data_IF_614497914722
#
_entry.id   IF_614497914722
#
_cell.length_a   1.000
_cell.length_b   1.000
_cell.length_c   1.000
_cell.angle_alpha   90.00
_cell.angle_beta   90.00
_cell.angle_gamma   90.00
#
_symmetry.space_group_name_H-M   'P 1'
#
loop_
_entity.id
_entity.type
_entity.pdbx_description
1 polymer ?
#
# COMPACT_ATOMS: atom_id res chain seq x y z
N UNK A 1 -34.79 -6.71 28.01
CA UNK A 1 -34.70 -7.51 27.21
C UNK A 1 -34.46 -8.53 26.61
N UNK A 2 -34.81 -9.14 25.70
CA UNK A 2 -35.58 -10.85 25.69
C UNK A 2 -34.60 -11.47 24.85
N UNK A 3 -34.51 -12.47 24.45
CA UNK A 3 -33.52 -13.13 23.58
C UNK A 3 -32.59 -12.71 22.32
N UNK A 4 -31.85 -12.12 23.14
CA UNK A 4 -30.41 -11.52 22.16
C UNK A 4 -29.49 -12.69 21.63
N UNK A 5 -29.28 -12.54 20.54
CA UNK A 5 -28.82 -13.43 19.69
C UNK A 5 -27.75 -13.06 18.77
N UNK A 6 -27.36 -11.83 19.06
CA UNK A 6 -26.87 -10.97 17.82
C UNK A 6 -25.55 -11.48 18.02
N UNK A 7 -24.22 -11.62 16.86
CA UNK A 7 -22.91 -12.26 16.85
C UNK A 7 -23.06 -13.46 17.65
N UNK A 8 -22.30 -13.12 18.57
CA UNK A 8 -21.60 -14.49 19.38
C UNK A 8 -22.70 -14.55 21.22
N UNK A 9 -23.76 -13.59 21.02
CA UNK A 9 -24.54 -13.85 22.07
C UNK A 9 -25.61 -15.00 22.16
N UNK A 10 -25.17 -15.70 23.07
CA UNK A 10 -26.45 -17.03 23.29
C UNK A 10 -27.89 -17.15 23.85
N UNK A 11 -28.34 -16.52 23.20
CA UNK A 11 -30.00 -16.34 23.64
C UNK A 11 -30.06 -15.42 25.12
N UNK A 12 -29.43 -14.32 25.39
CA UNK A 12 -29.37 -13.74 26.36
C UNK A 12 -30.52 -13.08 26.56
N UNK A 13 -30.97 -13.37 28.37
CA UNK A 13 -32.19 -12.32 28.77
C UNK A 13 -31.16 -10.98 30.04
N UNK A 14 -32.06 -9.79 29.98
CA UNK A 14 -31.09 -9.41 30.34
C UNK A 14 -32.45 -8.07 31.19
N UNK A 15 -32.54 -7.65 32.82
CA UNK A 15 -33.13 -6.28 32.69
C UNK A 15 -31.92 -5.75 33.13
N UNK A 16 -32.02 -4.12 32.54
CA UNK A 16 -31.24 -3.15 32.72
C UNK A 16 -31.74 -2.29 32.89
N UNK A 17 -31.37 -1.44 34.66
CA UNK A 17 -32.08 -0.48 35.35
C UNK A 17 -32.34 0.87 34.57
N UNK A 18 -33.07 1.88 34.29
CA UNK A 18 -33.26 2.78 33.78
C UNK A 18 -32.37 4.62 34.56
N UNK A 19 -31.88 5.00 34.03
CA UNK A 19 -31.59 5.86 35.37
C UNK A 19 -30.37 5.65 35.64
N UNK A 20 -29.46 4.71 35.31
CA UNK A 20 -28.12 4.27 36.20
C UNK A 20 -27.11 4.17 35.41
N UNK A 21 -25.79 4.53 35.87
CA UNK A 21 -24.65 3.84 35.08
C UNK A 21 -24.30 2.74 35.26
N UNK A 22 -24.38 2.24 34.13
CA UNK A 22 -24.17 0.56 33.67
C UNK A 22 -22.84 -0.03 33.21
N UNK A 23 -22.35 -0.70 33.58
CA UNK A 23 -20.71 -1.21 33.01
C UNK A 23 -21.19 -2.22 32.65
N UNK A 24 -20.79 -2.82 30.91
CA UNK A 24 -20.63 -3.97 30.43
C UNK A 24 -19.03 -4.48 30.87
N UNK A 25 -18.50 -5.77 31.60
CA UNK A 25 -17.21 -5.88 31.77
C UNK A 25 -17.39 -7.48 31.71
N UNK A 26 -15.91 -7.80 30.91
CA UNK A 26 -15.95 -9.20 31.07
C UNK A 26 -14.65 -9.28 29.85
N UNK A 27 -14.14 -10.57 29.31
CA UNK A 27 -13.00 -10.85 28.47
C UNK A 27 -13.10 -10.33 27.07
N UNK A 28 -12.02 -10.56 26.45
CA UNK A 28 -12.31 -9.63 24.73
C UNK A 28 -13.14 -11.13 24.75
N UNK A 29 -14.01 -10.62 23.67
CA UNK A 29 -14.60 -11.43 22.65
C UNK A 29 -15.80 -12.21 23.52
N UNK A 30 -16.20 -11.65 24.63
CA UNK A 30 -17.27 -11.93 25.39
C UNK A 30 -18.71 -11.71 24.87
N UNK A 31 -18.73 -11.00 23.64
CA UNK A 31 -19.88 -10.65 23.50
C UNK A 31 -20.29 -8.78 24.16
N UNK A 32 -19.52 -8.08 25.05
CA UNK A 32 -19.74 -6.81 25.26
C UNK A 32 -20.42 -5.78 24.31
N UNK A 33 -19.91 -6.03 23.34
CA UNK A 33 -20.23 -5.01 22.43
C UNK A 33 -21.04 -5.30 21.43
N UNK A 34 -21.47 -6.44 21.34
CA UNK A 34 -22.47 -7.20 20.61
C UNK A 34 -23.93 -7.08 21.39
N UNK A 35 -24.24 -6.95 22.83
CA UNK A 35 -24.85 -6.51 23.57
C UNK A 35 -25.02 -4.95 23.73
N UNK A 36 -23.80 -4.27 24.27
CA UNK A 36 -24.22 -2.81 24.01
C UNK A 36 -24.65 -2.18 22.57
N UNK A 37 -23.41 -2.13 21.89
CA UNK A 37 -23.84 -1.50 20.46
C UNK A 37 -24.83 -2.45 19.21
N UNK A 38 -24.18 -3.47 19.23
CA UNK A 38 -25.21 -4.20 18.19
C UNK A 38 -26.71 -4.70 18.30
N UNK A 39 -27.14 -4.50 19.73
CA UNK A 39 -28.02 -5.20 20.00
C UNK A 39 -28.60 -3.83 20.68
N UNK A 40 -28.48 -3.31 21.40
CA UNK A 40 -29.63 -2.13 22.82
C UNK A 40 -29.38 -1.06 21.82
N UNK A 41 -28.16 -0.91 20.80
CA UNK A 41 -28.05 0.96 20.48
C UNK A 41 -28.66 0.48 19.02
N UNK A 42 -28.21 -0.16 18.41
CA UNK A 42 -29.04 -0.58 17.04
C UNK A 42 -30.18 -0.12 16.84
N UNK A 43 -31.10 -1.49 17.85
CA UNK A 43 -32.12 -1.16 18.37
C UNK A 43 -33.19 0.61 18.35
N UNK A 44 -32.47 0.82 19.40
CA UNK A 44 -32.89 2.08 19.91
C UNK A 44 -33.08 3.29 18.63
N UNK A 45 -31.60 3.20 17.61
CA UNK A 45 -31.68 4.09 16.59
C UNK A 45 -32.52 3.39 15.58
N UNK A 46 -32.91 2.76 15.40
CA UNK A 46 -33.71 2.22 14.17
C UNK A 46 -34.87 2.67 14.89
N UNK A 47 -35.32 2.25 15.81
CA UNK A 47 -36.45 2.76 16.56
C UNK A 47 -36.79 4.34 16.31
N UNK A 48 -35.55 5.21 16.86
CA UNK A 48 -35.86 6.39 16.64
C UNK A 48 -35.60 6.93 15.00
N UNK A 49 -35.14 6.09 14.08
CA UNK A 49 -35.18 6.61 12.94
C UNK A 49 -36.55 6.06 12.31
N UNK A 50 -37.34 5.25 12.76
CA UNK A 50 -38.66 4.86 12.24
C UNK A 50 -39.20 6.11 12.37
N UNK A 51 -39.17 7.28 13.54
CA UNK A 51 -39.81 8.49 14.28
C UNK A 51 -39.42 9.88 13.11
N UNK A 52 -38.59 9.31 12.32
CA UNK A 52 -38.02 10.26 11.43
C UNK A 52 -38.68 10.94 9.81
N UNK A 53 -38.64 11.65 9.16
CA UNK A 53 -38.98 11.17 7.79
C UNK A 53 -38.11 10.92 7.01
N UNK A 54 -38.60 9.84 5.75
CA UNK A 54 -38.22 9.14 4.67
C UNK A 54 -36.80 9.77 4.06
N UNK A 55 -36.99 11.32 3.70
CA UNK A 55 -35.64 12.06 3.09
C UNK A 55 -34.69 12.05 4.07
N UNK A 56 -34.41 12.24 5.66
CA UNK A 56 -33.79 12.28 6.60
C UNK A 56 -33.64 11.29 6.61
N UNK A 57 -34.01 9.88 6.72
CA UNK A 57 -33.62 8.46 6.94
C UNK A 57 -32.20 8.05 5.90
N UNK A 58 -32.55 8.47 4.81
CA UNK A 58 -31.18 8.16 3.77
C UNK A 58 -30.20 8.96 4.00
N UNK A 59 -30.12 9.99 4.40
CA UNK A 59 -29.08 10.23 5.43
C UNK A 59 -28.29 9.60 6.53
N UNK A 60 -28.85 8.96 7.16
CA UNK A 60 -28.16 8.43 7.87
C UNK A 60 -28.12 6.66 7.82
N UNK A 61 -26.30 6.25 8.31
CA UNK A 61 -25.95 4.75 8.09
C UNK A 61 -27.13 3.92 9.28
N UNK A 62 -27.85 2.95 8.05
CA UNK A 62 -28.76 2.42 8.97
C UNK A 62 -27.79 1.12 8.94
N UNK A 63 -27.72 0.94 10.64
CA UNK A 63 -27.56 -0.02 11.62
C UNK A 63 -28.60 -1.60 10.99
N UNK A 64 -28.00 -2.59 11.21
CA UNK A 64 -28.55 -3.69 10.95
C UNK A 64 -29.65 -4.02 12.35
N UNK A 65 -30.64 -4.48 11.82
CA UNK A 65 -31.74 -5.41 12.57
C UNK A 65 -30.94 -6.27 12.96
N UNK A 66 -31.18 -5.81 14.60
CA UNK A 66 -30.23 -6.80 15.86
C UNK A 66 -31.19 -8.19 15.95
N UNK A 67 -30.60 -9.34 15.81
CA UNK A 67 -31.00 -10.38 16.35
C UNK A 67 -31.86 -10.70 18.08
N UNK A 68 -32.96 -9.56 18.06
CA UNK A 68 -33.69 -9.99 19.71
C UNK A 68 -35.10 -9.76 19.29
N UNK A 69 -35.75 -10.71 20.64
CA UNK A 69 -37.00 -10.89 20.66
C UNK A 69 -37.41 -10.19 20.95
N UNK A 70 -37.27 -9.45 22.17
CA UNK A 70 -37.99 -7.66 22.05
C UNK A 70 -36.99 -7.06 23.39
N UNK A 71 -37.41 -5.71 22.94
CA UNK A 71 -36.61 -5.09 24.36
C UNK A 71 -37.76 -4.12 23.72
N UNK A 72 -38.32 -4.07 25.58
CA UNK A 72 -39.17 -3.12 26.06
C UNK A 72 -38.19 -1.50 26.89
N UNK A 73 -38.72 -0.72 26.90
CA UNK A 73 -38.39 0.68 27.43
C UNK A 73 -37.09 1.13 27.09
N UNK A 74 -36.82 0.74 26.10
CA UNK A 74 -35.46 1.58 25.25
C UNK A 74 -35.75 2.80 25.14
N UNK A 75 -35.11 3.88 25.70
CA UNK A 75 -34.71 5.12 25.23
C UNK A 75 -34.18 5.54 23.62
N UNK A 76 -34.33 6.90 23.51
CA UNK A 76 -33.46 7.15 22.43
C UNK A 76 -32.36 7.57 23.11
N UNK A 77 -31.17 6.87 22.10
CA UNK A 77 -29.41 6.75 22.30
C UNK A 77 -28.54 7.06 21.50
N UNK A 78 -27.52 8.04 21.92
CA UNK A 78 -26.35 7.97 21.39
C UNK A 78 -25.36 7.63 21.53
N UNK A 79 -24.80 7.05 20.71
CA UNK A 79 -23.36 6.23 21.02
C UNK A 79 -22.30 6.87 20.91
N UNK A 80 -21.16 7.36 21.53
CA UNK A 80 -19.61 7.10 21.05
C UNK A 80 -18.96 5.72 20.94
N UNK A 81 -18.54 5.56 19.93
CA UNK A 81 -18.00 4.52 19.30
C UNK A 81 -15.97 5.07 19.25
N UNK A 82 -15.30 4.32 19.42
CA UNK A 82 -13.69 4.32 19.21
C UNK A 82 -14.24 3.84 17.82
N UNK A 83 -14.09 4.27 16.69
CA UNK A 83 -13.83 4.59 15.67
C UNK A 83 -12.34 3.89 15.44
N UNK A 84 -11.21 2.89 15.75
CA UNK A 84 -10.08 3.10 15.50
C UNK A 84 -10.11 2.84 13.46
N UNK A 85 -10.03 4.55 12.90
CA UNK A 85 -9.80 4.67 11.03
C UNK A 85 -8.67 3.32 11.19
N UNK A 86 -9.08 2.84 10.36
CA UNK A 86 -7.34 1.74 9.90
C UNK A 86 -6.62 3.07 8.98
N UNK A 87 -5.43 2.93 10.02
CA UNK A 87 -4.21 4.11 9.70
C UNK A 87 -3.89 3.70 8.16
N UNK A 88 -3.81 4.64 7.39
CA UNK A 88 -3.60 4.71 6.02
C UNK A 88 -1.92 5.03 6.07
N UNK A 89 -0.77 4.85 4.36
CA UNK A 89 0.72 5.73 5.20
C UNK A 89 0.06 7.19 4.66
N UNK A 90 -0.43 7.74 4.76
CA UNK A 90 -1.20 9.37 4.68
C UNK A 90 -1.25 9.32 5.92
N UNK A 91 -1.79 8.81 6.75
CA UNK A 91 -2.55 9.40 8.30
C UNK A 91 -1.35 9.76 9.40
N UNK A 92 -1.94 10.71 10.03
CA UNK A 92 -0.69 11.64 10.78
C UNK A 92 -1.47 11.67 12.39
N UNK A 93 -1.01 11.96 13.18
CA UNK A 93 -1.86 12.45 14.53
C UNK A 93 -2.81 13.82 14.43
N UNK A 94 -1.92 14.48 13.39
CA UNK A 94 -2.38 16.05 13.00
C UNK A 94 -3.78 15.66 11.86
N UNK A 95 -3.77 14.56 11.47
CA UNK A 95 -5.14 14.41 10.40
C UNK A 95 -5.79 13.83 11.08
N UNK A 96 -5.72 12.97 11.96
CA UNK A 96 -6.26 12.09 12.84
C UNK A 96 -7.55 13.08 14.04
N UNK A 97 -6.65 13.69 14.38
CA UNK A 97 -7.39 14.72 15.60
C UNK A 97 -7.65 15.74 15.07
N UNK A 98 -7.65 15.88 13.35
CA UNK A 98 -8.08 17.32 13.07
C UNK A 98 -7.28 18.66 12.83
N UNK A 99 -6.27 18.36 14.04
CA UNK A 99 -5.46 19.59 14.24
C UNK A 99 -4.29 19.93 13.15
N UNK A 100 -4.18 19.29 12.26
CA UNK A 100 -3.71 19.61 10.71
C UNK A 100 -4.46 20.78 9.99
N UNK A 101 -5.66 20.79 10.22
CA UNK A 101 -7.15 21.67 9.57
C UNK A 101 -6.83 23.05 10.01
N UNK A 102 -6.72 22.67 11.22
CA UNK A 102 -6.81 24.19 12.01
C UNK A 102 -5.19 25.04 11.78
N UNK A 103 -3.95 24.11 12.12
CA UNK A 103 -2.72 24.36 11.38
C UNK A 103 -2.92 24.78 10.10
N UNK A 104 -3.14 24.00 9.11
CA UNK A 104 -3.43 24.59 7.96
C UNK A 104 -3.91 26.10 7.68
N UNK A 105 -5.41 26.32 8.16
CA UNK A 105 -5.42 27.43 8.16
C UNK A 105 -5.28 28.75 8.99
N UNK A 106 -4.27 28.30 10.17
CA UNK A 106 -3.29 29.44 11.01
C UNK A 106 -2.24 29.71 9.95
N UNK A 107 -1.84 28.95 9.31
CA UNK A 107 -0.39 29.45 8.57
C UNK A 107 -0.92 30.12 7.04
N UNK A 108 -1.93 29.92 6.70
CA UNK A 108 -2.60 30.35 5.68
C UNK A 108 -3.21 31.50 5.65
N UNK A 109 -3.58 32.28 7.35
CA UNK A 109 -4.31 33.82 7.57
C UNK A 109 -3.38 34.49 8.26
N UNK A 110 -2.61 34.07 9.00
CA UNK A 110 -1.84 34.74 10.27
C UNK A 110 -0.14 34.19 9.89
N UNK A 111 0.81 33.73 9.18
CA UNK A 111 1.62 33.18 8.69
C UNK A 111 2.62 34.14 8.24
N UNK A 112 3.83 34.45 8.63
CA UNK A 112 4.51 35.42 7.61
C UNK A 112 5.03 34.64 6.67
N UNK A 113 4.92 35.47 5.51
CA UNK A 113 5.38 35.29 3.95
C UNK A 113 6.52 35.42 3.80
N UNK A 114 7.82 35.18 3.27
CA UNK A 114 8.91 36.06 2.50
C UNK A 114 8.27 36.96 1.89
N UNK A 115 9.09 38.17 1.16
CA UNK A 115 8.82 39.23 0.68
C UNK A 115 9.04 38.77 -0.73
N UNK A 116 8.01 39.71 -1.96
CA UNK A 116 7.32 39.05 -2.91
C UNK A 116 6.08 37.39 -3.48
N UNK A 117 6.69 36.33 -2.31
CA UNK A 117 6.21 35.17 -2.13
C UNK A 117 4.04 35.91 -1.90
N UNK A 118 3.38 35.29 -2.95
CA UNK A 118 1.72 34.99 -3.12
C UNK A 118 1.26 34.65 -1.62
N UNK A 119 0.32 35.21 -1.11
CA UNK A 119 -0.52 34.28 -0.28
C UNK A 119 -0.98 32.68 -0.60
N UNK A 120 -0.56 31.56 0.59
CA UNK A 120 -1.10 30.49 0.04
C UNK A 120 -2.56 30.11 0.70
N UNK A 121 -3.38 29.58 -0.49
CA UNK A 121 -4.31 28.99 0.88
C UNK A 121 -4.52 27.44 1.52
N UNK A 122 -4.90 27.27 2.62
CA UNK A 122 -4.61 26.24 3.43
C UNK A 122 -4.46 24.88 2.57
N UNK A 123 -4.64 24.95 1.90
CA UNK A 123 -4.67 23.53 0.69
C UNK A 123 -2.97 23.58 0.68
N UNK A 124 -2.54 24.71 0.30
CA UNK A 124 -0.48 24.52 -0.14
C UNK A 124 0.23 24.05 1.08
N UNK A 125 -0.53 24.33 2.55
CA UNK A 125 -0.16 23.79 3.54
C UNK A 125 -0.48 21.91 3.85
N UNK A 126 -0.94 21.27 3.11
CA UNK A 126 -1.46 19.70 2.65
C UNK A 126 -0.62 18.96 2.18
N UNK A 127 0.08 18.06 2.54
CA UNK A 127 0.87 17.09 2.08
C UNK A 127 -0.02 16.14 1.27
N UNK A 128 -1.46 16.12 1.58
CA UNK A 128 -2.64 15.30 0.88
C UNK A 128 -3.22 16.02 -0.44
N UNK A 129 -2.64 17.37 -0.67
CA UNK A 129 -3.13 18.00 -2.10
C UNK A 129 -2.26 18.18 -2.90
N UNK A 130 -2.68 18.21 -4.09
CA UNK A 130 -1.69 18.96 -5.09
C UNK A 130 -0.92 20.24 -4.46
N UNK A 131 -1.49 20.66 -4.38
CA UNK A 131 -1.41 22.41 -4.07
C UNK A 131 0.16 22.10 -3.01
N UNK A 132 0.26 21.22 -1.93
CA UNK A 132 0.43 21.11 -0.84
C UNK A 132 2.01 20.19 -1.14
N UNK A 133 1.71 18.80 -2.34
CA UNK A 133 2.46 18.05 -1.98
C UNK A 133 3.71 18.16 -2.38
N UNK A 134 4.80 17.51 -1.66
CA UNK A 134 6.31 17.01 -2.31
C UNK A 134 5.91 17.15 -4.24
N UNK A 135 6.42 17.35 -5.16
CA UNK A 135 6.30 16.64 -6.31
C UNK A 135 6.91 14.94 -6.40
N UNK A 136 7.97 14.82 -5.78
CA UNK A 136 8.64 13.60 -5.98
C UNK A 136 7.78 12.55 -5.39
N UNK A 137 7.36 12.44 -3.72
CA UNK A 137 7.05 11.54 -3.04
C UNK A 137 5.40 11.78 -3.03
N UNK A 138 5.09 13.14 -3.69
CA UNK A 138 3.51 12.75 -3.89
C UNK A 138 2.46 13.25 -2.19
N UNK A 139 3.63 13.85 -1.23
CA UNK A 139 3.03 14.00 0.28
C UNK A 139 3.36 12.46 0.55
N UNK A 140 4.26 11.48 0.50
CA UNK A 140 4.79 10.37 1.17
C UNK A 140 5.68 10.62 2.18
N UNK A 141 6.63 11.60 1.91
CA UNK A 141 7.17 12.01 2.40
C UNK A 141 9.04 10.81 2.15
N UNK A 142 8.41 10.03 1.77
CA UNK A 142 8.93 8.35 1.14
C UNK A 142 9.41 8.38 -0.29
N UNK A 143 9.93 7.56 -0.84
CA UNK A 143 10.06 6.86 -2.10
C UNK A 143 10.37 5.35 -1.97
N UNK A 144 9.97 4.62 -2.78
CA UNK A 144 10.45 3.31 -3.02
C UNK A 144 11.33 3.21 -4.46
N UNK A 145 12.00 2.43 -4.46
CA UNK A 145 13.14 1.91 -5.13
C UNK A 145 13.68 0.59 -5.04
N UNK A 146 14.12 0.60 -5.83
CA UNK A 146 15.29 -1.08 -5.59
C UNK A 146 16.69 -1.00 -5.55
N UNK A 147 17.71 -1.99 -4.57
CA UNK A 147 18.81 -1.06 -4.03
C UNK A 147 19.60 -2.76 -4.86
N UNK A 148 20.97 -2.85 -5.09
CA UNK A 148 21.28 -3.69 -5.98
C UNK A 148 21.38 -5.38 -4.47
N UNK A 149 21.69 -4.75 -3.45
CA UNK A 149 21.13 -6.16 -1.93
C UNK A 149 19.97 -6.57 -1.89
N UNK A 150 19.21 -5.97 -2.51
CA UNK A 150 17.89 -6.04 -2.70
C UNK A 150 17.34 -7.15 -3.65
N UNK A 151 17.62 -6.58 -4.74
CA UNK A 151 17.55 -7.78 -6.05
C UNK A 151 18.82 -8.55 -5.94
N UNK A 152 19.88 -8.61 -5.21
CA UNK A 152 21.03 -9.77 -5.41
C UNK A 152 20.76 -10.33 -4.23
N UNK A 153 20.28 -11.56 -3.08
CA UNK A 153 20.53 -11.24 -2.03
C UNK A 153 22.07 -12.08 -1.83
N UNK A 154 22.19 -12.93 -2.71
CA UNK A 154 23.24 -13.83 -2.46
C UNK A 154 24.32 -13.46 -3.93
N UNK A 155 25.37 -12.77 -3.20
CA UNK A 155 26.19 -11.97 -4.83
C UNK A 155 27.51 -13.42 -4.99
N UNK A 156 27.04 -14.45 -3.90
CA UNK A 156 27.68 -15.75 -4.61
C UNK A 156 27.54 -16.50 -5.67
N UNK A 157 26.08 -16.18 -6.02
CA UNK A 157 25.52 -17.11 -7.42
C UNK A 157 25.71 -16.21 -8.16
N UNK A 158 25.67 -17.16 -9.61
CA UNK A 158 26.01 -16.82 -10.59
C UNK A 158 25.03 -16.09 -11.54
N UNK A 159 24.56 -15.46 -12.85
CA UNK A 159 23.62 -15.21 -13.35
C UNK A 159 22.38 -16.11 -13.44
N UNK A 160 23.47 -17.09 -14.07
CA UNK A 160 22.67 -18.99 -14.33
C UNK A 160 22.12 -19.06 -13.21
N UNK A 161 22.80 -19.09 -12.35
CA UNK A 161 22.13 -19.98 -11.05
C UNK A 161 21.12 -18.57 -10.12
N UNK A 162 20.44 -17.59 -10.53
CA UNK A 162 19.99 -16.60 -10.54
C UNK A 162 20.12 -15.42 -9.20
N UNK A 163 21.43 -15.56 -9.25
CA UNK A 163 21.61 -14.30 -8.54
C UNK A 163 20.95 -12.86 -8.89
N UNK A 164 20.55 -12.84 -9.48
CA UNK A 164 19.19 -11.44 -9.79
C UNK A 164 17.79 -12.29 -9.46
N UNK A 165 17.96 -12.19 -7.85
CA UNK A 165 16.25 -12.99 -7.42
C UNK A 165 15.27 -12.16 -8.01
N UNK A 166 15.24 -10.91 -8.28
CA UNK A 166 14.10 -9.79 -9.33
C UNK A 166 13.52 -10.53 -10.41
N UNK A 167 14.62 -10.86 -11.03
CA UNK A 167 14.19 -11.44 -12.26
C UNK A 167 13.28 -12.71 -12.21
N UNK A 168 11.82 -13.19 -13.09
CA UNK A 168 10.95 -13.48 -13.21
C UNK A 168 11.79 -15.48 -12.89
N UNK A 169 10.51 -16.15 -12.16
CA UNK A 169 11.64 -17.61 -12.05
C UNK A 169 11.17 -18.35 -13.21
N UNK A 170 10.19 -18.16 -14.07
CA UNK A 170 9.41 -18.72 -15.80
C UNK A 170 10.61 -18.75 -16.92
N UNK A 171 10.20 -19.19 -17.68
CA UNK A 171 10.12 -19.05 -18.82
C UNK A 171 11.09 -16.90 -19.26
N UNK A 172 10.13 -16.40 -18.65
CA UNK A 172 10.45 -15.01 -19.24
C UNK A 172 11.50 -14.60 -18.17
N UNK A 173 12.06 -15.06 -16.82
CA UNK A 173 13.80 -14.75 -16.65
C UNK A 173 15.11 -15.81 -17.04
N UNK A 174 14.35 -16.32 -18.13
CA UNK A 174 15.64 -17.39 -18.83
C UNK A 174 15.80 -16.57 -19.99
N UNK A 175 14.58 -16.49 -20.46
CA UNK A 175 14.90 -15.50 -21.71
C UNK A 175 15.66 -14.30 -21.20
N UNK A 176 15.80 -13.34 -20.09
CA UNK A 176 16.65 -12.44 -19.67
C UNK A 176 18.14 -12.89 -19.48
N UNK A 177 18.21 -14.21 -18.70
CA UNK A 177 19.61 -14.49 -19.10
C UNK A 177 20.03 -15.33 -20.45
N UNK A 178 19.65 -15.68 -21.19
CA UNK A 178 19.66 -15.92 -22.75
C UNK A 178 20.38 -14.27 -23.08
N UNK A 179 19.50 -13.65 -23.14
CA UNK A 179 19.55 -12.13 -23.96
C UNK A 179 21.13 -11.88 -23.11
N UNK A 180 21.20 -11.40 -21.55
CA UNK A 180 22.64 -11.09 -20.80
C UNK A 180 24.06 -11.81 -22.02
N UNK A 181 23.53 -13.55 -22.03
CA UNK A 181 24.78 -13.94 -22.83
C UNK A 181 24.53 -13.31 -24.60
N UNK A 182 23.82 -13.44 -24.93
CA UNK A 182 24.00 -12.33 -26.46
C UNK A 182 24.56 -11.14 -26.25
N UNK A 183 24.26 -10.22 -25.23
CA UNK A 183 24.74 -8.99 -24.89
C UNK A 183 26.26 -9.24 -24.59
N UNK A 184 26.74 -10.29 -24.43
CA UNK A 184 28.41 -10.54 -24.01
C UNK A 184 28.79 -10.50 -22.35
N UNK A 185 27.44 -10.35 -21.40
CA UNK A 185 27.81 -10.54 -20.01
C UNK A 185 28.34 -12.08 -19.93
N UNK A 186 29.24 -12.60 -19.10
CA UNK A 186 29.35 -13.42 -18.43
C UNK A 186 28.18 -13.78 -17.70
N UNK A 187 27.36 -15.11 -17.75
CA UNK A 187 26.26 -15.32 -17.38
C UNK A 187 26.54 -16.13 -15.89
N UNK A 188 27.81 -17.07 -15.72
CA UNK A 188 28.54 -18.36 -15.26
C UNK A 188 29.92 -17.52 -14.19
N UNK A 189 30.13 -16.45 -14.11
CA UNK A 189 30.68 -15.32 -13.56
C UNK A 189 29.82 -15.27 -11.69
N UNK A 190 30.92 -15.60 -10.59
CA UNK A 190 29.87 -15.24 -9.54
C UNK A 190 29.80 -13.80 -9.13
N UNK A 191 28.45 -13.48 -9.10
CA UNK A 191 28.02 -12.04 -9.35
C UNK A 191 28.72 -11.16 -8.54
N UNK A 192 29.55 -10.91 -8.18
CA UNK A 192 30.53 -10.13 -6.96
C UNK A 192 31.56 -10.24 -7.41
N UNK A 193 31.69 -10.88 -8.64
CA UNK A 193 32.93 -10.89 -9.26
C UNK A 193 33.09 -9.89 -10.84
N UNK A 194 31.71 -9.84 -10.99
CA UNK A 194 31.47 -9.42 -12.18
C UNK A 194 31.86 -7.75 -11.99
N UNK A 195 32.28 -7.18 -13.33
CA UNK A 195 32.63 -5.52 -13.35
C UNK A 195 31.59 -4.73 -12.82
N UNK A 196 31.84 -3.84 -11.59
CA UNK A 196 30.70 -2.79 -11.08
C UNK A 196 29.81 -2.38 -12.59
N UNK A 197 30.12 -1.91 -13.76
CA UNK A 197 29.66 -1.29 -14.47
C UNK A 197 28.79 -2.36 -15.20
N UNK A 198 29.26 -3.83 -14.87
CA UNK A 198 27.92 -4.62 -15.78
C UNK A 198 26.72 -5.13 -15.14
N UNK A 199 27.48 -5.01 -13.17
CA UNK A 199 26.58 -5.23 -12.92
C UNK A 199 25.14 -4.04 -12.61
N UNK A 200 25.82 -2.83 -12.75
CA UNK A 200 24.49 -1.59 -12.32
C UNK A 200 23.93 -1.42 -13.88
N UNK A 201 24.60 -1.69 -15.00
CA UNK A 201 23.90 -1.87 -16.27
C UNK A 201 22.50 -3.02 -15.93
N UNK A 202 22.87 -4.30 -15.98
CA UNK A 202 22.10 -5.04 -15.57
C UNK A 202 20.60 -4.70 -15.03
N UNK A 203 21.29 -4.22 -13.94
CA UNK A 203 20.39 -4.11 -12.91
C UNK A 203 19.41 -2.61 -12.74
N UNK A 204 19.90 -1.76 -13.29
CA UNK A 204 19.39 -0.31 -13.29
C UNK A 204 19.21 0.41 -14.68
N UNK A 205 20.16 -0.29 -16.00
CA UNK A 205 19.62 0.76 -17.08
C UNK A 205 18.47 1.04 -17.70
N UNK A 206 17.87 1.57 -18.02
CA UNK A 206 16.74 2.30 -18.66
C UNK A 206 16.70 1.73 -20.36
N UNK A 207 18.07 1.46 -21.11
CA UNK A 207 18.01 0.78 -22.11
C UNK A 207 17.24 -0.23 -22.82
N UNK A 208 16.57 -0.79 -23.54
CA UNK A 208 15.80 -1.99 -23.95
C UNK A 208 16.14 -2.40 -25.10
N UNK A 209 17.37 -2.94 -25.26
CA UNK A 209 18.07 -3.46 -26.59
C UNK A 209 17.27 -4.78 -27.05
N UNK A 210 16.47 -5.01 -28.12
CA UNK A 210 16.58 -6.39 -28.23
C UNK A 210 17.27 -7.00 -29.40
N UNK A 211 18.30 -8.37 -29.21
CA UNK A 211 18.66 -9.02 -29.49
C UNK A 211 18.18 -10.42 -30.07
N UNK A 212 19.10 -10.98 -30.92
CA UNK A 212 18.54 -12.64 -31.41
C UNK A 212 19.02 -13.42 -30.20
N UNK A 213 18.03 -14.20 -29.85
CA UNK A 213 18.50 -14.91 -28.42
C UNK A 213 18.17 -16.40 -29.50
N UNK A 214 19.21 -17.46 -28.73
CA UNK A 214 19.26 -18.96 -29.39
C UNK A 214 18.95 -19.45 -27.97
N UNK A 215 17.96 -19.94 -27.67
CA UNK A 215 17.14 -20.90 -26.82
C UNK A 215 18.54 -22.58 -26.33
N UNK A 216 18.67 -22.26 -25.06
CA UNK A 216 19.51 -23.71 -24.87
C UNK A 216 20.53 -23.78 -25.53
N UNK A 217 21.29 -22.56 -25.52
CA UNK A 217 22.81 -22.54 -26.34
C UNK A 217 23.47 -22.09 -25.29
N UNK A 218 24.80 -22.49 -24.85
CA UNK A 218 25.72 -22.43 -23.87
C UNK A 218 26.33 -20.70 -23.96
N UNK A 219 26.85 -20.04 -23.43
CA UNK A 219 27.37 -18.94 -23.91
C UNK A 219 28.58 -18.75 -25.07
N UNK A 220 29.64 -20.15 -24.97
CA UNK A 220 29.97 -20.38 -26.02
C UNK A 220 29.61 -20.37 -27.98
N UNK A 221 28.28 -21.11 -27.73
CA UNK A 221 27.58 -22.06 -28.65
C UNK A 221 27.02 -20.63 -29.53
N UNK A 222 26.53 -19.56 -28.22
CA UNK A 222 25.78 -17.92 -28.98
C UNK A 222 26.60 -17.39 -29.55
N UNK A 223 27.97 -17.66 -29.22
CA UNK A 223 28.68 -16.73 -29.55
C UNK A 223 29.49 -16.86 -30.96
N UNK A 224 29.76 -18.51 -31.08
CA UNK A 224 29.29 -18.78 -32.32
C UNK A 224 28.69 -18.77 -33.30
N UNK A 225 27.13 -19.02 -33.04
CA UNK A 225 26.11 -18.54 -33.99
C UNK A 225 25.98 -17.57 -33.88
N UNK A 226 26.12 -16.47 -33.29
CA UNK A 226 26.37 -15.15 -33.75
C UNK A 226 27.43 -14.54 -34.61
N UNK A 227 28.60 -15.49 -34.52
CA UNK A 227 29.41 -14.80 -35.60
C UNK A 227 28.92 -15.63 -37.02
N UNK A 228 28.32 -16.84 -37.09
CA UNK A 228 27.77 -17.24 -38.16
C UNK A 228 26.28 -16.77 -38.58
N UNK A 229 25.95 -15.88 -38.08
CA UNK A 229 24.59 -15.05 -38.19
C UNK A 229 23.56 -16.29 -38.68
N UNK A 230 23.48 -17.38 -37.53
CA UNK A 230 22.75 -18.53 -37.89
C UNK A 230 21.17 -17.57 -36.93
N UNK A 231 20.14 -18.36 -37.62
CA UNK A 231 18.95 -18.03 -37.75
C UNK A 231 18.27 -18.06 -36.05
N UNK A 232 18.16 -17.13 -35.06
CA UNK A 232 17.90 -16.93 -33.72
C UNK A 232 16.43 -18.04 -33.67
N UNK A 233 16.01 -18.12 -32.62
CA UNK A 233 15.15 -18.90 -32.27
C UNK A 233 14.12 -17.86 -32.12
N UNK A 234 14.46 -16.91 -31.57
CA UNK A 234 13.44 -15.87 -31.17
C UNK A 234 14.25 -14.59 -31.01
N UNK A 235 13.64 -12.97 -31.47
CA UNK A 235 14.02 -11.91 -31.15
C UNK A 235 13.50 -11.00 -29.31
N UNK A 236 14.48 -11.45 -28.44
CA UNK A 236 14.25 -11.19 -26.92
C UNK A 236 14.43 -9.64 -27.10
N UNK A 237 13.74 -8.80 -26.18
CA UNK A 237 13.78 -7.30 -25.53
C UNK A 237 14.62 -7.52 -23.99
N UNK A 238 15.60 -6.39 -23.89
CA UNK A 238 16.37 -7.03 -22.11
C UNK A 238 15.30 -6.26 -21.71
N UNK A 239 14.84 -6.21 -20.51
CA UNK A 239 14.81 -5.27 -19.70
C UNK A 239 15.60 -5.78 -17.99
N UNK A 240 16.25 -4.26 -17.70
CA UNK A 240 16.77 -4.65 -16.20
C UNK A 240 15.83 -4.49 -15.15
N UNK A 241 16.44 -5.28 -14.10
CA UNK A 241 15.74 -5.65 -12.95
C UNK A 241 15.25 -4.87 -11.95
N UNK A 242 15.31 -3.62 -12.07
CA UNK A 242 14.98 -2.11 -11.37
C UNK A 242 13.56 -2.08 -12.44
N UNK A 243 13.74 -2.10 -13.73
CA UNK A 243 12.33 -2.02 -14.50
C UNK A 243 11.33 -2.46 -14.14
N UNK A 244 11.94 -4.26 -14.33
CA UNK A 244 10.96 -5.48 -14.42
C UNK A 244 10.46 -5.32 -13.10
N UNK A 245 11.25 -5.30 -11.80
CA UNK A 245 10.02 -4.93 -10.49
C UNK A 245 9.38 -3.81 -10.20
N UNK A 246 9.66 -2.32 -10.94
CA UNK A 246 8.56 -1.17 -10.62
C UNK A 246 7.59 -1.05 -11.40
N UNK A 247 7.95 -1.47 -12.87
CA UNK A 247 6.91 -1.83 -13.94
C UNK A 247 5.50 -3.02 -13.47
N UNK A 248 6.23 -4.27 -12.93
CA UNK A 248 5.19 -5.40 -12.21
C UNK A 248 4.71 -4.69 -10.87
N UNK A 249 5.18 -4.14 -10.08
CA UNK A 249 4.31 -3.18 -9.09
C UNK A 249 3.55 -2.14 -9.30
N UNK A 250 3.96 -1.74 -10.37
CA UNK A 250 2.81 -0.39 -11.12
C UNK A 250 1.63 -1.11 -11.49
N UNK A 251 2.23 -2.28 -12.68
CA UNK A 251 0.42 -2.74 -13.41
C UNK A 251 0.04 -3.99 -13.36
N UNK A 252 0.77 -4.36 -12.33
CA UNK A 252 0.10 -6.18 -11.86
C UNK A 252 -1.59 -5.71 -11.04
N UNK A 253 -2.21 -6.41 -11.62
CA UNK A 253 -3.85 -6.38 -10.73
C UNK A 253 -3.84 -8.02 -9.97
N UNK A 254 -2.66 -8.33 -10.04
CA UNK A 254 -2.59 -9.96 -9.06
C UNK A 254 -1.90 -9.29 -7.51
N UNK A 255 -2.68 -9.34 -6.67
CA UNK A 255 -1.92 -9.16 -5.35
C UNK A 255 -0.93 -9.68 -5.08
N UNK A 256 -0.27 -10.57 -5.63
CA UNK A 256 0.94 -12.27 -5.33
C UNK A 256 1.46 -11.44 -5.80
N UNK A 257 1.65 -11.15 -7.22
CA UNK A 257 2.61 -10.52 -7.84
C UNK A 257 3.17 -9.11 -7.50
N UNK A 258 2.24 -8.06 -7.13
CA UNK A 258 2.44 -7.31 -6.27
C UNK A 258 3.07 -7.11 -5.04
N UNK A 259 2.73 -8.48 -4.40
CA UNK A 259 4.06 -8.81 -2.38
C UNK A 259 5.16 -9.35 -3.34
N UNK A 260 5.20 -10.18 -4.22
CA UNK A 260 6.52 -10.77 -5.16
C UNK A 260 7.47 -9.33 -5.57
N UNK A 261 7.23 -8.21 -5.99
CA UNK A 261 8.04 -7.09 -6.55
C UNK A 261 7.99 -6.40 -5.77
N UNK A 262 7.13 -5.85 -4.81
CA UNK A 262 7.22 -5.54 -3.28
C UNK A 262 8.37 -5.57 -2.07
N UNK A 263 8.65 -7.00 -2.41
CA UNK A 263 9.97 -7.76 -1.45
C UNK A 263 11.48 -7.27 -1.79
N UNK A 264 11.43 -6.81 -3.15
CA UNK A 264 12.94 -6.01 -3.59
C UNK A 264 12.45 -4.43 -3.52
N UNK A 265 11.44 -4.19 -3.43
CA UNK A 265 11.50 -2.68 -2.73
C UNK A 265 12.16 -2.05 -1.43
N UNK A 266 12.38 -1.18 -1.39
CA UNK A 266 13.37 -0.94 -0.07
C UNK A 266 12.65 0.75 -0.05
N UNK A 267 12.04 1.01 1.03
CA UNK A 267 11.75 2.39 1.31
C UNK A 267 13.33 3.42 1.73
N UNK A 268 12.89 4.74 1.24
CA UNK A 268 14.24 5.76 1.93
C UNK A 268 13.43 7.20 1.87
N UNK A 269 13.88 7.73 2.27
CA UNK A 269 13.27 9.22 2.73
C UNK A 269 13.65 10.14 1.53
N UNK A 270 12.44 10.56 1.26
CA UNK A 270 12.36 11.55 -0.23
C UNK A 270 13.64 12.79 -0.23
N UNK A 271 14.40 12.40 -1.30
CA UNK A 271 15.76 13.07 -1.36
C UNK A 271 15.46 14.68 -1.62
N UNK A 272 14.05 15.05 -2.29
CA UNK A 272 13.58 16.86 -2.40
C UNK A 272 12.98 17.04 -1.11
N UNK A 273 12.43 16.37 -0.46
CA UNK A 273 11.39 16.83 1.11
C UNK A 273 12.03 16.01 2.17
N UNK A 274 12.91 15.40 1.82
CA UNK A 274 13.94 14.96 3.24
C UNK A 274 12.58 14.23 4.29
N UNK A 275 11.93 13.71 4.17
CA UNK A 275 10.70 13.26 4.52
C UNK A 275 9.73 14.32 5.66
N UNK A 276 9.85 15.41 4.95
CA UNK A 276 8.88 16.54 5.37
C UNK A 276 7.41 16.47 4.63
N UNK A 277 7.32 15.38 3.63
CA UNK A 277 5.74 15.53 2.54
C UNK A 277 5.52 16.85 1.69
N UNK A 278 6.01 18.05 2.04
CA UNK A 278 5.73 19.29 1.89
C UNK A 278 6.54 19.92 0.46
N UNK A 279 5.73 20.27 -0.39
CA UNK A 279 6.60 21.17 -1.68
C UNK A 279 7.59 22.18 -0.79
N UNK A 280 8.56 22.60 -1.16
CA UNK A 280 9.38 23.38 -0.91
C UNK A 280 8.59 24.94 -1.88
N UNK A 281 8.63 26.06 -1.17
CA UNK A 281 7.96 26.78 -2.17
C UNK A 281 9.30 28.03 -2.20
#
# INVERSE_FOLDING_TARGET
MRGAREHNLKNVDLDIPRGALVVFTGVSGSGKSSLAFSTLYAEAQRRYLESVSPYARRLFHQMAVPEVDEIDGLPPAVALQQQRGSPTTRSSVGSVTTLSNLLRMLYSRAGTYPPKQPHLDAEAFSPNTPAGACPRCHGLGRIYDVTENSMVPDPSLTIRERAIAAWPTAWHGQNLRDIAVTLGYDVDRPWRELPKKDRDWLLFTDEQPTVPVYAGYTPAQTRRALKRKEEPSYQGTFTSARKHVLQTFATTQSPLMKKRAARYMVSSDCPLCHGKRLRRT
#
